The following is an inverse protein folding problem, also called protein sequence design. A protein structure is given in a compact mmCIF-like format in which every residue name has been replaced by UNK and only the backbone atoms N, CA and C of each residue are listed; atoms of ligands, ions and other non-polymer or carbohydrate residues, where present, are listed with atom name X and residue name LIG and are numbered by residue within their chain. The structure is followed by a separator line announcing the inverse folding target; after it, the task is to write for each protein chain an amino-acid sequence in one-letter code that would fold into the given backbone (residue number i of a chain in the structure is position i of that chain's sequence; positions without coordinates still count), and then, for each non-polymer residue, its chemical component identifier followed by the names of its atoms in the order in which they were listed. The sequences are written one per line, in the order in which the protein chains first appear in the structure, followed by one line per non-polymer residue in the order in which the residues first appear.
data_IF_057338529429
#
_entry.id   IF_057338529429
#
_cell.length_a   1.000
_cell.length_b   1.000
_cell.length_c   1.000
_cell.angle_alpha   90.00
_cell.angle_beta   90.00
_cell.angle_gamma   90.00
#
_symmetry.space_group_name_H-M   'P 1'
#
loop_
_entity.id
_entity.type
_entity.pdbx_description
1 polymer ?
#
# COMPACT_ATOMS: atom_id res chain seq x y z
N UNK A 1 21.81 1.45 14.09
CA UNK A 1 20.61 1.64 14.23
C UNK A 1 19.50 0.70 13.56
N UNK A 2 18.29 0.71 14.25
CA UNK A 2 17.12 0.33 13.41
C UNK A 2 16.25 1.29 13.14
N UNK A 3 15.36 0.67 11.39
CA UNK A 3 14.32 1.40 10.99
C UNK A 3 13.93 0.80 10.03
N UNK A 4 12.15 1.25 9.60
CA UNK A 4 11.65 0.53 9.15
C UNK A 4 12.15 0.40 7.78
N UNK A 5 11.82 -0.45 6.90
CA UNK A 5 12.04 -0.80 5.50
C UNK A 5 11.40 0.20 4.85
N UNK A 6 10.33 0.83 4.79
CA UNK A 6 9.75 2.13 3.80
C UNK A 6 10.17 3.17 4.08
N UNK A 7 11.38 3.43 5.14
CA UNK A 7 11.78 4.66 5.26
C UNK A 7 13.49 4.67 4.87
N UNK A 8 13.82 3.82 4.13
CA UNK A 8 14.87 3.52 3.46
C UNK A 8 15.16 4.23 2.18
N UNK A 9 14.03 4.36 1.34
CA UNK A 9 14.61 5.41 0.30
C UNK A 9 14.71 6.87 0.48
N UNK A 10 14.22 7.29 2.11
CA UNK A 10 14.18 8.90 2.26
C UNK A 10 15.47 9.06 2.56
N UNK A 11 16.13 8.04 2.98
CA UNK A 11 17.26 8.61 3.90
C UNK A 11 18.57 7.50 3.19
N UNK A 12 17.77 7.09 1.48
CA UNK A 12 18.98 6.40 0.99
C UNK A 12 19.74 5.80 1.86
N UNK A 13 19.43 4.40 2.80
CA UNK A 13 20.05 3.38 3.50
C UNK A 13 19.93 2.35 3.04
N UNK A 14 20.74 1.71 3.18
CA UNK A 14 20.67 0.08 3.38
C UNK A 14 21.47 -0.77 4.29
N UNK A 15 21.70 -2.18 4.12
CA UNK A 15 22.03 -2.63 6.01
C UNK A 15 22.99 -3.77 5.34
N UNK A 16 24.01 -2.79 4.64
CA UNK A 16 25.79 -3.35 3.86
C UNK A 16 26.38 -2.98 5.06
N UNK A 17 25.85 -1.91 5.64
CA UNK A 17 27.64 -1.37 6.44
C UNK A 17 27.03 0.48 6.63
N UNK A 18 26.35 1.07 5.92
CA UNK A 18 25.56 2.56 5.69
C UNK A 18 25.61 2.65 7.80
N UNK A 19 26.15 3.84 7.64
CA UNK A 19 26.55 5.04 9.08
C UNK A 19 25.59 6.14 9.07
N UNK A 20 25.03 6.37 10.64
CA UNK A 20 24.01 7.42 10.16
C UNK A 20 24.53 7.98 11.54
N UNK A 21 24.04 9.36 11.44
CA UNK A 21 24.31 10.38 12.47
C UNK A 21 23.01 10.31 13.57
N UNK A 22 23.37 10.78 14.68
CA UNK A 22 22.00 10.94 15.67
C UNK A 22 22.00 12.61 16.33
N UNK A 23 21.30 12.92 15.82
CA UNK A 23 21.67 14.30 16.23
C UNK A 23 20.24 14.60 17.80
N UNK A 24 20.82 14.92 18.83
CA UNK A 24 19.78 15.47 19.34
C UNK A 24 19.50 17.46 19.77
N UNK A 25 18.54 17.54 19.06
CA UNK A 25 18.61 19.09 19.48
C UNK A 25 18.09 19.84 20.66
N UNK A 26 18.81 20.95 21.09
CA UNK A 26 18.67 21.50 22.37
C UNK A 26 17.66 22.57 22.53
N UNK A 27 18.11 23.47 21.55
CA UNK A 27 16.90 24.39 21.54
C UNK A 27 15.93 24.19 21.47
N UNK A 28 14.47 24.88 22.04
CA UNK A 28 13.29 24.85 21.53
C UNK A 28 12.90 25.34 20.36
N UNK A 29 13.81 26.15 19.49
CA UNK A 29 13.51 25.93 18.29
C UNK A 29 13.98 25.18 17.21
N UNK A 30 14.64 24.66 17.32
CA UNK A 30 15.45 23.71 16.83
C UNK A 30 14.35 22.41 17.01
N UNK A 31 13.79 22.18 17.63
CA UNK A 31 12.76 20.68 18.57
C UNK A 31 11.28 21.10 18.00
N UNK A 32 11.36 22.46 18.03
CA UNK A 32 10.17 22.80 16.72
C UNK A 32 10.08 22.55 15.69
N UNK A 33 11.58 23.08 14.62
CA UNK A 33 11.84 22.82 13.48
C UNK A 33 11.74 21.53 12.87
N UNK A 34 12.41 20.54 13.98
CA UNK A 34 12.08 18.71 13.88
C UNK A 34 10.91 18.67 13.67
N UNK A 35 10.28 18.61 14.69
CA UNK A 35 8.98 18.43 14.88
C UNK A 35 7.75 18.69 13.71
N UNK A 36 8.33 19.58 13.43
CA UNK A 36 7.09 20.30 12.38
C UNK A 36 7.30 19.52 10.51
N UNK A 37 8.89 20.05 10.37
CA UNK A 37 9.45 20.12 9.26
C UNK A 37 9.89 18.86 8.84
N UNK A 38 10.84 18.30 9.66
CA UNK A 38 11.50 16.61 9.89
C UNK A 38 11.00 15.69 9.77
N UNK A 39 9.22 15.33 10.36
CA UNK A 39 9.30 14.57 11.02
C UNK A 39 8.94 13.62 9.62
N UNK A 40 9.19 12.09 9.77
CA UNK A 40 9.42 11.71 8.39
C UNK A 40 7.70 10.82 7.80
N UNK A 41 6.53 11.07 8.20
CA UNK A 41 5.49 10.44 8.03
C UNK A 41 4.99 11.92 7.59
N UNK A 42 5.68 13.28 7.36
CA UNK A 42 4.76 14.13 6.72
C UNK A 42 5.75 14.43 5.35
N UNK A 43 6.96 13.58 5.42
CA UNK A 43 7.68 13.41 4.04
C UNK A 43 7.54 12.49 2.97
N UNK A 44 6.42 12.18 2.63
CA UNK A 44 5.68 11.01 1.96
C UNK A 44 6.25 11.14 0.79
N UNK A 45 6.45 12.78 0.23
CA UNK A 45 5.93 12.86 -1.25
C UNK A 45 7.31 13.52 -1.03
N UNK A 46 7.98 13.36 -2.43
CA UNK A 46 9.40 13.77 -2.76
C UNK A 46 9.51 15.19 -3.53
N UNK A 47 10.21 16.10 -3.15
CA UNK A 47 10.41 17.28 -3.95
C UNK A 47 10.61 17.49 -4.76
N UNK A 48 11.42 16.37 -5.10
CA UNK A 48 12.02 16.27 -6.84
C UNK A 48 11.23 15.98 -7.92
N UNK A 49 10.27 15.41 -7.81
CA UNK A 49 8.79 15.15 -8.87
C UNK A 49 7.72 14.58 -8.32
N UNK A 50 7.58 15.28 -6.54
CA UNK A 50 6.27 15.33 -6.34
C UNK A 50 5.24 13.82 -6.39
N UNK A 51 5.86 12.71 -6.29
CA UNK A 51 5.48 11.44 -5.97
C UNK A 51 5.98 10.78 -4.93
N UNK A 52 5.16 9.69 -4.67
CA UNK A 52 5.88 8.89 -3.11
C UNK A 52 7.17 8.32 -3.12
N UNK A 53 7.71 8.65 -2.06
CA UNK A 53 9.24 8.20 -2.09
C UNK A 53 9.25 7.71 -0.63
N UNK A 54 8.28 7.46 0.20
CA UNK A 54 7.96 6.39 1.55
C UNK A 54 7.31 5.40 0.62
N UNK A 55 6.99 4.06 0.73
CA UNK A 55 6.04 3.06 -0.19
C UNK A 55 6.11 1.79 0.28
N UNK A 56 6.12 0.52 -0.16
CA UNK A 56 6.31 -0.71 0.26
C UNK A 56 7.14 -0.83 -1.21
N UNK A 57 7.83 -1.79 -0.23
CA UNK A 57 9.81 -2.37 -0.63
C UNK A 57 9.80 -3.72 -0.60
N UNK A 58 10.36 -4.75 -1.11
CA UNK A 58 10.52 -6.06 -1.37
C UNK A 58 9.19 -6.89 -1.22
N UNK A 59 9.55 -7.60 0.76
CA UNK A 59 8.36 -8.66 1.10
C UNK A 59 6.92 -7.80 1.48
N UNK A 60 7.15 -6.28 1.53
CA UNK A 60 5.43 -6.13 1.11
C UNK A 60 4.90 -5.99 0.10
N UNK A 61 5.82 -5.87 -1.06
CA UNK A 61 5.01 -5.63 -2.66
C UNK A 61 5.11 -7.23 -2.73
N UNK A 62 5.33 -7.94 -2.35
CA UNK A 62 5.15 -9.72 -2.33
C UNK A 62 3.87 -10.41 -1.64
N UNK A 63 4.20 -9.73 -0.35
CA UNK A 63 2.78 -10.34 0.66
C UNK A 63 1.81 -9.63 0.37
N UNK A 64 1.47 -8.15 -0.76
CA UNK A 64 0.74 -7.62 -1.22
C UNK A 64 0.32 -8.05 -2.44
N UNK A 65 0.84 -8.65 -2.91
CA UNK A 65 0.72 -9.31 -4.39
C UNK A 65 -0.22 -10.54 -4.37
N UNK A 66 0.35 -11.48 -3.45
CA UNK A 66 0.19 -12.81 -3.03
C UNK A 66 -1.38 -12.68 -1.87
N UNK A 67 -1.58 -11.81 -1.41
CA UNK A 67 -3.03 -11.56 -1.03
C UNK A 67 -3.72 -11.13 -1.83
N UNK A 68 -3.50 -10.32 -2.96
CA UNK A 68 -4.71 -10.00 -4.20
C UNK A 68 -4.76 -10.68 -5.08
N UNK A 69 -4.18 -11.74 -5.24
CA UNK A 69 -4.01 -12.77 -6.12
C UNK A 69 -5.58 -13.07 -6.30
N UNK A 70 -5.75 -13.23 -7.57
CA UNK A 70 -7.31 -14.54 -7.51
C UNK A 70 -7.81 -15.60 -7.19
N UNK A 71 -6.58 -16.14 -6.59
CA UNK A 71 -6.86 -17.47 -6.56
C UNK A 71 -6.60 -17.59 -4.80
N UNK A 72 -6.21 -16.30 -4.01
CA UNK A 72 -6.22 -16.43 -2.72
C UNK A 72 -7.62 -16.81 -2.12
N UNK A 73 -7.94 -17.65 -1.09
CA UNK A 73 -8.99 -17.74 0.05
C UNK A 73 -8.38 -17.71 0.94
N UNK A 74 -9.23 -17.01 1.88
CA UNK A 74 -8.98 -17.03 3.24
C UNK A 74 -9.72 -17.65 4.05
N UNK A 75 -9.61 -18.81 4.91
CA UNK A 75 -10.40 -19.07 6.24
C UNK A 75 -10.95 -18.14 6.99
N UNK A 76 -11.75 -18.29 7.61
CA UNK A 76 -12.29 -17.42 8.93
C UNK A 76 -10.80 -16.53 10.11
N UNK A 77 -10.13 -18.51 10.19
CA UNK A 77 -9.25 -18.00 11.17
C UNK A 77 -7.74 -17.49 11.07
N UNK A 78 -7.63 -17.60 9.38
CA UNK A 78 -6.45 -16.54 8.45
C UNK A 78 -6.89 -15.46 8.67
N UNK A 79 -8.36 -14.99 8.06
CA UNK A 79 -8.77 -13.66 8.23
C UNK A 79 -8.87 -12.77 9.37
N UNK A 80 -9.04 -13.53 10.40
CA UNK A 80 -9.00 -12.95 11.23
C UNK A 80 -7.74 -12.42 11.89
N UNK A 81 -6.49 -13.47 12.24
CA UNK A 81 -5.35 -13.57 12.32
C UNK A 81 -4.78 -11.78 11.60
N UNK A 82 -4.91 -11.82 10.01
CA UNK A 82 -4.62 -10.95 9.35
C UNK A 82 -5.74 -9.63 10.06
N UNK A 83 -6.35 -9.62 10.20
CA UNK A 83 -7.42 -8.36 11.35
C UNK A 83 -7.13 -7.68 12.08
N UNK A 84 -6.25 -8.81 13.17
CA UNK A 84 -5.54 -9.30 14.02
C UNK A 84 -4.15 -7.98 14.00
N UNK A 85 -3.87 -8.50 13.16
CA UNK A 85 -2.13 -8.17 13.17
C UNK A 85 -2.40 -6.72 12.43
N UNK A 86 -3.35 -6.40 11.80
CA UNK A 86 -3.50 -5.01 10.92
C UNK A 86 -4.30 -3.98 11.83
N UNK A 87 -4.85 -4.57 13.17
CA UNK A 87 -5.21 -3.82 14.28
C UNK A 87 -6.79 -3.24 13.53
N UNK A 88 -7.57 -3.85 12.58
CA UNK A 88 -8.71 -3.48 11.99
C UNK A 88 -9.49 -3.45 13.35
N UNK A 89 -10.62 -2.32 13.41
CA UNK A 89 -11.62 -2.79 14.46
C UNK A 89 -13.18 -2.37 13.99
N UNK A 90 -13.33 -2.51 12.05
CA UNK A 90 -14.68 -2.43 11.50
C UNK A 90 -15.10 -3.73 11.46
N UNK A 91 -16.26 -3.39 10.91
CA UNK A 91 -17.12 -4.79 10.36
C UNK A 91 -16.26 -5.87 9.35
N UNK A 92 -16.52 -6.66 9.56
CA UNK A 92 -16.07 -7.99 8.71
C UNK A 92 -16.60 -8.03 7.65
N UNK A 93 -16.66 -8.57 6.32
CA UNK A 93 -17.07 -8.76 4.72
C UNK A 93 -17.97 -9.90 5.22
N UNK A 94 -19.12 -10.15 4.54
CA UNK A 94 -19.94 -11.49 4.14
C UNK A 94 -18.53 -11.72 2.89
N UNK A 95 -18.83 -13.55 3.64
CA UNK A 95 -17.53 -14.80 2.76
C UNK A 95 -18.03 -14.60 1.45
N UNK A 96 -16.96 -14.09 0.64
CA UNK A 96 -17.06 -15.01 -0.54
C UNK A 96 -17.70 -16.01 -1.35
N UNK A 97 -17.05 -16.63 -0.63
CA UNK A 97 -17.76 -18.72 -0.85
C UNK A 97 -18.38 -18.32 0.56
N UNK A 98 -19.80 -19.41 0.46
CA UNK A 98 -21.22 -19.85 1.25
C UNK A 98 -20.54 -21.20 2.01
N UNK A 99 -20.38 -22.18 1.21
CA UNK A 99 -20.16 -23.83 0.82
C UNK A 99 -19.04 -24.05 0.02
N UNK A 100 -18.91 -25.19 0.71
CA UNK A 100 -18.65 -26.24 1.98
C UNK A 100 -18.14 -25.29 3.14
N UNK A 101 -17.00 -24.54 2.82
CA UNK A 101 -16.89 -23.91 4.32
C UNK A 101 -17.10 -22.38 3.80
N UNK A 102 -16.96 -21.36 4.81
CA UNK A 102 -16.97 -19.81 4.34
C UNK A 102 -15.42 -19.57 4.31
N UNK A 103 -15.32 -18.89 3.12
CA UNK A 103 -13.97 -17.93 2.56
C UNK A 103 -14.23 -16.87 1.98
N UNK A 104 -13.46 -15.83 2.23
CA UNK A 104 -13.21 -14.62 1.84
C UNK A 104 -11.86 -14.58 1.04
N UNK A 105 -12.08 -13.59 -0.01
CA UNK A 105 -10.99 -12.88 -0.60
C UNK A 105 -9.82 -12.20 -0.69
N UNK A 106 -8.54 -12.37 -0.53
CA UNK A 106 -7.33 -11.23 -0.31
C UNK A 106 -7.98 -10.29 -0.57
N UNK A 107 -8.51 -9.62 -1.87
CA UNK A 107 -9.36 -8.70 -2.65
C UNK A 107 -10.19 -7.96 -1.37
N UNK A 108 -10.93 -8.72 -0.95
CA UNK A 108 -11.81 -8.17 0.21
C UNK A 108 -10.90 -7.65 1.42
N UNK A 109 -10.17 -8.21 1.99
CA UNK A 109 -9.53 -7.78 2.55
C UNK A 109 -8.73 -6.43 2.41
N UNK A 110 -8.02 -6.26 1.22
CA UNK A 110 -7.42 -4.66 0.61
C UNK A 110 -9.28 -3.70 1.04
N UNK A 111 -10.08 -4.22 0.26
CA UNK A 111 -10.80 -3.44 0.52
C UNK A 111 -11.50 -2.22 1.63
N UNK A 112 -11.21 -3.16 2.73
CA UNK A 112 -11.48 -3.06 4.04
C UNK A 112 -10.91 -1.74 4.38
N UNK A 113 -9.17 -1.34 3.86
CA UNK A 113 -8.47 -0.40 3.77
C UNK A 113 -8.32 0.83 3.01
N UNK A 114 -9.73 0.69 2.06
CA UNK A 114 -9.53 1.44 0.62
C UNK A 114 -10.98 2.28 1.16
N UNK A 115 -11.00 3.95 1.13
CA UNK A 115 -12.27 4.61 1.16
C UNK A 115 -13.03 3.91 0.18
N UNK A 116 -14.42 4.37 1.09
CA UNK A 116 -15.59 3.40 0.06
C UNK A 116 -16.03 4.60 -1.27
N UNK A 117 -15.34 5.90 -1.56
CA UNK A 117 -15.02 6.44 -2.66
C UNK A 117 -14.44 6.55 -3.54
N UNK A 118 -13.03 5.74 -3.47
CA UNK A 118 -12.16 5.61 -4.34
C UNK A 118 -12.06 4.97 -5.29
N UNK A 119 -11.72 5.73 -6.86
CA UNK A 119 -11.36 5.46 -7.67
C UNK A 119 -10.29 5.00 -8.19
N UNK A 120 -9.61 4.11 -8.77
CA UNK A 120 -8.38 4.01 -9.47
C UNK A 120 -8.39 2.75 -10.74
N UNK A 121 -7.78 3.68 -11.53
CA UNK A 121 -6.91 2.58 -12.73
C UNK A 121 -5.96 3.03 -13.20
N UNK A 122 -5.38 1.47 -13.46
CA UNK A 122 -3.82 1.38 -13.90
C UNK A 122 -3.35 -0.20 -14.27
N UNK A 123 -2.56 0.32 -15.49
CA UNK A 123 -1.44 -1.39 -15.74
C UNK A 123 -0.86 -2.17 -14.95
N UNK A 124 -1.33 -2.69 -14.63
CA UNK A 124 -0.36 -3.65 -13.78
C UNK A 124 1.35 -3.86 -14.43
N UNK A 125 2.45 -4.57 -13.74
CA UNK A 125 3.71 -5.11 -13.80
C UNK A 125 3.85 -6.49 -15.25
N UNK A 126 2.56 -6.70 -14.68
CA UNK A 126 2.56 -8.37 -15.41
C UNK A 126 1.63 -8.06 -16.71
N UNK A 127 1.23 -6.90 -16.94
CA UNK A 127 0.14 -6.49 -17.75
C UNK A 127 1.20 -6.80 -19.46
N UNK A 128 0.75 -7.94 -20.37
CA UNK A 128 1.09 -8.28 -21.55
C UNK A 128 0.52 -6.92 -22.59
N UNK A 129 1.13 -7.38 -23.53
CA UNK A 129 0.17 -6.54 -24.85
C UNK A 129 -0.79 -7.58 -25.39
N UNK A 130 -2.34 -7.24 -25.01
CA UNK A 130 -3.26 -7.85 -25.35
C UNK A 130 -3.57 -6.66 -27.20
N UNK A 131 -4.36 -7.64 -27.81
CA UNK A 131 -4.80 -7.11 -29.42
C UNK A 131 -5.82 -6.29 -29.35
N UNK A 132 -6.94 -6.43 -28.22
CA UNK A 132 -7.71 -6.07 -27.60
C UNK A 132 -7.86 -6.03 -26.27
N UNK A 133 -8.10 -4.51 -25.35
CA UNK A 133 -7.54 -4.40 -23.56
C UNK A 133 -9.27 -4.53 -23.65
N UNK A 134 -9.74 -5.54 -22.24
CA UNK A 134 -11.22 -5.35 -21.83
C UNK A 134 -10.57 -4.94 -21.20
N UNK A 135 -9.79 -3.98 -19.96
CA UNK A 135 -9.45 -3.70 -18.93
C UNK A 135 -9.88 -3.63 -17.66
N UNK A 136 -11.88 -3.74 -17.52
CA UNK A 136 -12.29 -4.09 -16.71
C UNK A 136 -12.57 -5.35 -16.21
N UNK A 137 -12.42 -6.37 -17.37
CA UNK A 137 -12.54 -7.90 -17.44
C UNK A 137 -11.33 -8.53 -17.67
N UNK A 138 -10.25 -8.15 -17.40
CA UNK A 138 -9.07 -8.15 -17.84
C UNK A 138 -8.66 -9.65 -17.55
N UNK A 139 -9.02 -11.27 -18.36
CA UNK A 139 -8.37 -12.56 -18.68
C UNK A 139 -6.95 -13.08 -17.36
N UNK A 140 -6.18 -11.72 -17.27
CA UNK A 140 -5.00 -12.41 -17.13
C UNK A 140 -4.85 -11.70 -15.66
N UNK A 141 -5.88 -10.69 -15.08
CA UNK A 141 -5.83 -9.93 -13.81
C UNK A 141 -4.89 -8.81 -13.92
N UNK A 142 -4.34 -8.79 -14.66
CA UNK A 142 -3.21 -8.01 -15.03
C UNK A 142 -3.46 -5.99 -14.71
N UNK A 143 -4.74 -5.92 -14.83
CA UNK A 143 -5.28 -4.38 -14.80
C UNK A 143 -5.90 -4.18 -13.78
N UNK A 144 -4.90 -3.30 -12.80
CA UNK A 144 -5.53 -2.86 -11.57
C UNK A 144 -6.64 -1.62 -12.00
N UNK A 145 -8.13 -2.31 -11.44
CA UNK A 145 -9.50 -1.32 -11.13
C UNK A 145 -9.99 -1.26 -10.10
N UNK A 146 -10.05 -0.12 -9.64
CA UNK A 146 -10.72 0.03 -8.12
C UNK A 146 -11.88 0.83 -8.64
N UNK A 147 -12.80 0.30 -8.21
CA UNK A 147 -14.31 1.08 -8.46
C UNK A 147 -15.00 1.30 -7.16
N UNK A 148 -15.11 2.39 -6.14
CA UNK A 148 -15.94 2.81 -4.88
C UNK A 148 -15.28 1.64 -4.05
N UNK A 149 -14.15 1.82 -4.14
CA UNK A 149 -13.55 1.47 -3.19
C UNK A 149 -13.15 -0.04 -2.95
N UNK A 150 -13.83 -0.60 -3.84
CA UNK A 150 -13.24 -1.99 -4.06
C UNK A 150 -12.65 -2.72 -5.71
N UNK A 151 -11.85 -3.57 -5.11
CA UNK A 151 -11.24 -4.28 -6.32
C UNK A 151 -11.43 -5.07 -6.89
N UNK A 152 -11.77 -4.76 -8.53
CA UNK A 152 -12.50 -5.59 -9.11
C UNK A 152 -11.54 -6.29 -9.97
N UNK A 153 -10.56 -5.83 -10.56
CA UNK A 153 -9.58 -6.80 -11.17
C UNK A 153 -7.82 -6.18 -10.80
N UNK A 154 -7.09 -7.25 -10.89
CA UNK A 154 -5.53 -6.65 -10.60
C UNK A 154 -5.06 -7.66 -9.30
N UNK A 155 -4.35 -7.38 -9.19
CA UNK A 155 -2.99 -7.81 -8.02
C UNK A 155 -2.55 -6.56 -7.92
N UNK A 156 -1.99 -6.44 -6.31
CA UNK A 156 -1.20 -5.19 -6.07
C UNK A 156 -0.07 -5.39 -6.48
N UNK A 157 0.80 -4.68 -7.08
CA UNK A 157 2.33 -4.58 -7.25
C UNK A 157 3.60 -3.44 -6.79
N UNK A 158 4.57 -3.50 -7.43
CA UNK A 158 5.38 -2.78 -7.18
C UNK A 158 4.77 -1.05 -7.65
N UNK A 159 3.95 -1.27 -9.16
CA UNK A 159 3.87 0.14 -9.59
C UNK A 159 2.24 1.00 -8.74
N UNK A 160 1.68 -0.04 -8.03
CA UNK A 160 0.35 0.19 -7.18
C UNK A 160 0.77 0.77 -5.85
N UNK A 161 2.10 0.43 -5.40
CA UNK A 161 1.92 0.79 -3.66
C UNK A 161 3.50 0.68 -3.60
N UNK A 162 4.27 0.46 -4.66
CA UNK A 162 6.15 0.64 -4.66
C UNK A 162 6.38 2.27 -4.34
N UNK A 163 7.35 2.03 -3.22
CA UNK A 163 8.16 3.70 -3.38
C UNK A 163 8.71 3.90 -4.50
N UNK A 164 8.39 5.25 -4.60
CA UNK A 164 9.41 6.33 -5.76
C UNK A 164 8.63 5.58 -7.13
N UNK A 165 7.41 5.18 -6.88
CA UNK A 165 6.58 5.08 -8.61
C UNK A 165 5.67 6.27 -8.38
N UNK A 166 5.50 7.33 -9.53
CA UNK A 166 4.39 8.09 -9.59
C UNK A 166 3.52 7.63 -10.18
N UNK A 167 2.49 8.56 -9.81
CA UNK A 167 0.81 8.22 -10.56
C UNK A 167 1.05 6.77 -10.04
N UNK A 168 1.18 6.41 -9.06
CA UNK A 168 0.63 5.04 -8.25
C UNK A 168 -0.90 5.25 -7.39
N UNK A 169 -1.54 3.95 -7.28
CA UNK A 169 -2.71 4.00 -6.24
C UNK A 169 -1.97 4.53 -4.95
N UNK A 170 -0.83 4.33 -4.07
CA UNK A 170 -0.60 5.34 -3.40
C UNK A 170 0.28 6.78 -3.71
N UNK A 171 -0.07 7.39 -4.34
CA UNK A 171 -0.13 8.75 -4.68
C UNK A 171 -0.93 9.19 -4.87
N UNK A 172 -2.15 8.50 -5.57
CA UNK A 172 -3.95 8.85 -5.56
C UNK A 172 -4.19 8.91 -4.46
N UNK A 173 -4.04 7.73 -3.58
CA UNK A 173 -4.58 8.53 -2.19
C UNK A 173 -3.93 9.29 -1.47
N UNK A 174 -2.80 9.62 -1.29
CA UNK A 174 -2.06 10.75 -0.52
C UNK A 174 -2.55 12.01 -0.99
N UNK A 175 -3.23 12.49 -3.14
CA UNK A 175 -3.25 13.72 -2.71
C UNK A 175 -4.76 13.62 -2.75
N UNK A 176 -5.53 12.49 -2.79
CA UNK A 176 -7.54 12.84 -2.79
C UNK A 176 -7.58 12.77 -0.80
N UNK A 177 -6.57 11.90 -0.27
CA UNK A 177 -7.36 11.89 1.09
C UNK A 177 -6.27 12.07 2.24
N UNK A 178 -5.17 12.64 1.78
CA UNK A 178 -4.06 12.74 2.36
C UNK A 178 -3.13 12.21 3.08
N UNK A 179 -1.64 12.80 3.60
CA UNK A 179 -0.48 11.99 4.05
C UNK A 179 -0.80 11.27 5.24
N UNK A 180 -1.52 11.50 5.96
CA UNK A 180 -2.50 10.60 7.19
C UNK A 180 -3.16 9.66 6.91
N UNK A 181 -3.69 9.49 5.94
CA UNK A 181 -4.67 8.23 5.70
C UNK A 181 -4.03 7.15 4.66
N UNK A 182 -2.83 7.84 3.95
CA UNK A 182 -1.72 7.30 3.33
C UNK A 182 -0.46 6.35 4.40
N UNK A 183 -0.41 7.61 5.52
CA UNK A 183 0.40 6.43 6.98
C UNK A 183 -0.47 5.58 6.90
N UNK A 184 -1.78 5.63 7.64
CA UNK A 184 -2.62 4.42 8.41
C UNK A 184 -2.40 3.47 6.66
N UNK A 185 -2.41 3.72 5.48
CA UNK A 185 -2.78 2.43 4.88
C UNK A 185 -1.33 1.93 4.72
N UNK A 186 0.05 2.68 5.19
CA UNK A 186 1.18 1.89 5.03
C UNK A 186 1.19 1.21 6.47
N UNK A 187 0.83 1.33 7.25
CA UNK A 187 1.43 0.82 8.83
C UNK A 187 0.09 -0.44 8.93
#
# INVERSE_FOLDING_TARGET
FRLNLAVCPPYNADFDGDEMNLHVPQSIEARGEAKTLMLVQTQILSPRYGGPIIGALQDYISGAYLLTLKTTLLTEEELMELLAVAKYEGEIPEPAILAPKKYWTGKQVLELFLPKDFNFVAKGSTCVKCDTCVYEECPYDAYLVIRNGKLLTGSLDKKAIGAQVPESMLHRLIKEYGEDYARKFLD
#
